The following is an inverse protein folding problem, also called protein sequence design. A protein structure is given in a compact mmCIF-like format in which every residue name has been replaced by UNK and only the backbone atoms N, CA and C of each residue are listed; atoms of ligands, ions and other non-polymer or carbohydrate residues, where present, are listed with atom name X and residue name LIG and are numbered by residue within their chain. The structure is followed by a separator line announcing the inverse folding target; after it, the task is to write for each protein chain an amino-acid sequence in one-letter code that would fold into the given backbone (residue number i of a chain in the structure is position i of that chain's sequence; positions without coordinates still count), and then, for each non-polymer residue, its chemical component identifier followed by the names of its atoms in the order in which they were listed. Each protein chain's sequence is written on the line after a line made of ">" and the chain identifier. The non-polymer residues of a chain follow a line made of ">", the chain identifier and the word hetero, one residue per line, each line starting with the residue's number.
data_IF_058382332490
#
_entry.id   IF_058382332490
#
_cell.length_a   1.000
_cell.length_b   1.000
_cell.length_c   1.000
_cell.angle_alpha   90.00
_cell.angle_beta   90.00
_cell.angle_gamma   90.00
#
_symmetry.space_group_name_H-M   'P 1'
#
loop_
_entity.id
_entity.type
_entity.pdbx_description
1 polymer ?
#
# COMPACT_ATOMS: atom_id res chain seq x y z
N UNK A 1 -2.24 17.94 -3.02
CA UNK A 1 -0.97 16.99 -2.83
C UNK A 1 -0.43 16.71 -1.78
N UNK A 2 -0.91 17.08 -0.66
CA UNK A 2 -0.49 16.48 1.05
C UNK A 2 -2.16 15.84 1.06
N UNK A 3 -2.79 16.43 0.86
CA UNK A 3 -4.04 14.57 0.88
C UNK A 3 -3.82 13.71 0.45
N UNK A 4 -3.46 13.43 -0.98
CA UNK A 4 -2.82 12.30 -1.89
C UNK A 4 -1.53 11.75 -0.85
N UNK A 5 -0.13 12.65 -0.63
CA UNK A 5 0.33 11.47 -0.07
C UNK A 5 -0.04 11.52 1.61
N UNK A 6 -0.71 12.23 2.18
CA UNK A 6 -1.13 11.46 3.39
C UNK A 6 -1.75 10.19 3.36
N UNK A 7 -2.86 10.52 2.36
CA UNK A 7 -3.41 8.65 2.18
C UNK A 7 -2.88 8.03 2.09
N UNK A 8 -1.30 8.16 0.66
CA UNK A 8 -0.36 7.20 0.55
C UNK A 8 -0.21 6.77 1.72
N UNK A 9 0.68 7.77 2.61
CA UNK A 9 1.32 7.30 4.06
C UNK A 9 0.28 6.36 4.62
N UNK A 10 -0.64 6.46 4.85
CA UNK A 10 -2.01 5.70 5.61
C UNK A 10 -2.03 4.02 5.18
N UNK A 11 -2.29 4.39 3.62
CA UNK A 11 -2.67 2.80 3.41
C UNK A 11 -1.55 1.87 3.56
N UNK A 12 -0.16 2.69 3.20
CA UNK A 12 1.23 2.00 3.34
C UNK A 12 1.13 1.07 4.60
N UNK A 13 1.17 2.58 5.82
CA UNK A 13 1.18 1.84 7.01
C UNK A 13 0.62 0.85 7.25
N UNK A 14 -1.24 0.57 7.08
CA UNK A 14 -1.62 -0.08 6.61
C UNK A 14 -1.56 -1.54 6.42
N UNK A 15 -1.03 -1.38 5.14
CA UNK A 15 -0.67 -2.34 4.19
C UNK A 15 0.65 -3.29 4.88
N UNK A 16 1.66 -2.42 5.61
CA UNK A 16 2.61 -3.05 6.50
C UNK A 16 2.72 -3.67 6.89
N UNK A 17 1.48 -3.08 7.97
CA UNK A 17 1.19 -3.51 9.18
C UNK A 17 0.50 -5.25 8.93
N UNK A 18 -0.50 -5.03 8.18
CA UNK A 18 -1.58 -5.91 8.09
C UNK A 18 -0.54 -7.08 7.45
N UNK A 19 0.62 -6.72 6.94
CA UNK A 19 1.11 -8.24 6.41
C UNK A 19 2.07 -8.65 7.32
N UNK A 20 2.64 -7.78 7.57
CA UNK A 20 3.32 -8.33 9.25
C UNK A 20 2.52 -8.82 10.10
N UNK A 21 1.06 -8.75 10.78
CA UNK A 21 0.73 -9.02 11.80
C UNK A 21 0.04 -10.60 10.99
N UNK A 22 -0.86 -10.22 10.14
CA UNK A 22 -1.74 -11.73 9.63
C UNK A 22 -0.65 -12.48 8.78
N UNK A 23 -0.22 -12.26 7.94
CA UNK A 23 1.00 -12.83 7.47
C UNK A 23 2.16 -13.59 8.00
N UNK A 24 2.52 -12.58 9.13
CA UNK A 24 3.80 -13.18 9.50
C UNK A 24 3.41 -14.66 10.50
N UNK A 25 1.98 -14.88 10.61
CA UNK A 25 1.79 -16.27 11.43
C UNK A 25 2.31 -17.82 10.60
N UNK A 26 1.74 -16.83 8.95
CA UNK A 26 2.10 -18.52 7.59
C UNK A 26 3.04 -18.08 6.67
N UNK A 27 3.59 -17.07 6.86
CA UNK A 27 4.57 -16.89 6.12
C UNK A 27 6.34 -15.98 6.45
N UNK A 28 6.97 -16.62 5.72
CA UNK A 28 8.55 -16.46 6.29
C UNK A 28 8.44 -14.49 6.02
N UNK A 29 9.65 -14.01 6.70
CA UNK A 29 10.15 -12.87 6.47
C UNK A 29 10.15 -11.97 5.40
N UNK A 30 10.92 -12.75 4.80
CA UNK A 30 11.40 -12.66 3.33
C UNK A 30 9.52 -12.43 2.27
N UNK A 31 8.63 -13.13 2.61
CA UNK A 31 7.38 -13.76 2.20
C UNK A 31 6.87 -12.59 2.40
N UNK A 32 6.55 -11.56 3.60
CA UNK A 32 5.91 -10.91 3.76
C UNK A 32 6.31 -10.13 3.44
N UNK A 33 7.39 -9.48 3.29
CA UNK A 33 8.16 -8.26 2.59
C UNK A 33 7.99 -8.40 1.10
N UNK A 34 8.28 -9.54 0.60
CA UNK A 34 7.51 -9.29 -0.71
C UNK A 34 5.98 -9.06 -1.35
N UNK A 35 5.17 -9.75 -0.23
CA UNK A 35 3.75 -9.50 -0.57
C UNK A 35 3.39 -8.14 -0.22
N UNK A 36 3.86 -7.83 0.81
CA UNK A 36 3.91 -6.12 1.37
C UNK A 36 4.57 -5.15 0.02
N UNK A 37 5.80 -5.87 -0.60
CA UNK A 37 6.23 -4.58 -1.88
C UNK A 37 4.67 -4.98 -2.91
N UNK A 38 4.34 -6.12 -3.20
CA UNK A 38 3.51 -6.11 -4.22
C UNK A 38 2.07 -5.37 -4.29
N UNK A 39 1.61 -5.70 -2.92
CA UNK A 39 0.44 -5.14 -2.35
C UNK A 39 0.60 -3.48 -2.90
N UNK A 40 1.88 -2.64 -2.21
CA UNK A 40 2.01 -0.98 -2.28
C UNK A 40 1.78 -0.70 -3.90
N UNK A 41 2.85 -1.58 -4.61
CA UNK A 41 2.54 -1.62 -6.05
C UNK A 41 1.02 -0.62 -6.70
N UNK A 42 0.03 -2.13 -6.19
CA UNK A 42 -1.16 -2.19 -6.79
C UNK A 42 -1.73 -0.77 -5.87
N UNK A 43 -1.52 -0.46 -4.75
CA UNK A 43 -2.18 0.73 -4.12
C UNK A 43 -2.16 2.37 -4.39
N UNK A 44 -0.56 1.85 -4.72
CA UNK A 44 -0.22 3.30 -5.35
C UNK A 44 -0.35 3.34 -7.02
N UNK A 45 -0.63 2.36 -7.65
CA UNK A 45 -1.73 2.29 -8.89
C UNK A 45 -2.86 2.58 -9.10
N UNK A 46 -3.91 2.18 -7.88
CA UNK A 46 -4.87 2.52 -7.44
C UNK A 46 -5.36 3.68 -6.98
N UNK A 47 -4.29 4.50 -6.27
CA UNK A 47 -4.28 5.87 -6.08
C UNK A 47 -4.13 6.76 -7.10
N UNK A 48 -3.20 6.08 -7.71
CA UNK A 48 -3.02 7.32 -9.09
C UNK A 48 -4.31 7.05 -10.31
N UNK A 49 -4.68 6.14 -10.43
CA UNK A 49 -5.35 6.26 -11.40
C UNK A 49 -6.78 7.03 -10.78
N UNK A 50 -6.83 6.59 -9.44
CA UNK A 50 -7.95 7.79 -8.97
C UNK A 50 -7.43 9.06 -8.90
N UNK A 51 -6.39 9.74 -8.79
CA UNK A 51 -5.98 11.15 -9.36
C UNK A 51 -6.34 11.49 -9.92
N UNK A 52 -6.01 10.91 -11.21
CA UNK A 52 -6.11 10.88 -12.51
C UNK A 52 -7.29 11.05 -12.31
N UNK A 53 -8.47 10.50 -12.52
CA UNK A 53 -9.42 10.30 -12.60
C UNK A 53 -11.05 11.88 -12.50
N UNK A 54 -9.95 11.91 -10.85
CA UNK A 54 -10.25 13.12 -9.99
C UNK A 54 -10.09 14.72 -10.55
N UNK A 55 -9.45 15.05 -11.60
CA UNK A 55 -9.14 15.79 -12.43
C UNK A 55 -7.61 15.77 -12.79
N UNK A 56 -6.75 15.16 -11.96
CA UNK A 56 -5.24 14.93 -12.39
C UNK A 56 -4.38 16.24 -11.46
N UNK A 57 -5.18 16.81 -10.31
CA UNK A 57 -4.48 18.07 -9.79
C UNK A 57 -3.83 18.26 -8.46
#
# INVERSE_FOLDING_TARGET
>A
MNEVIGLVLILTGINIFCCFVIGGMDFTFKENIKNAIVTEIFLLLIVAGSYFLAGGK
#
